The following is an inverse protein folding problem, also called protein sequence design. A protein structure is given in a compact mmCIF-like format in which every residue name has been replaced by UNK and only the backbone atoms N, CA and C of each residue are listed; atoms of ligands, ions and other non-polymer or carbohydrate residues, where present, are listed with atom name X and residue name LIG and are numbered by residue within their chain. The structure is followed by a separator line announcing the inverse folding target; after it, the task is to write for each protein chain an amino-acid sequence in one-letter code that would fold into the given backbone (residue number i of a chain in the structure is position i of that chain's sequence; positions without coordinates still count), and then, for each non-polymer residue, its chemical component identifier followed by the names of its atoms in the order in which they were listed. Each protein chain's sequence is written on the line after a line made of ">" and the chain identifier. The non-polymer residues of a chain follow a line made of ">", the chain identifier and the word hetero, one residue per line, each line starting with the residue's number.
data_IF_878973678795
#
_entry.id   IF_878973678795
#
_cell.length_a   1.000
_cell.length_b   1.000
_cell.length_c   1.000
_cell.angle_alpha   90.00
_cell.angle_beta   90.00
_cell.angle_gamma   90.00
#
_symmetry.space_group_name_H-M   'P 1'
#
loop_
_entity.id
_entity.type
_entity.pdbx_description
1 polymer ?
#
# COMPACT_ATOMS: atom_id res chain seq x y z
N UNK A 1 15.34 -9.43 3.24
CA UNK A 1 14.30 -8.68 4.00
C UNK A 1 13.16 -9.49 4.38
N UNK A 2 12.35 -8.66 5.14
CA UNK A 2 11.63 -9.65 5.79
C UNK A 2 10.01 -8.82 4.79
N UNK A 3 8.77 -9.83 5.48
CA UNK A 3 7.91 -10.44 4.16
C UNK A 3 6.86 -9.72 5.32
N UNK A 4 5.39 -9.57 4.48
CA UNK A 4 4.66 -8.74 5.63
C UNK A 4 3.82 -8.76 4.99
N UNK A 5 2.12 -9.79 5.90
CA UNK A 5 0.99 -10.20 5.38
C UNK A 5 0.04 -9.34 6.25
N UNK A 6 -0.69 -7.78 5.95
CA UNK A 6 -1.00 -6.81 6.77
C UNK A 6 -2.56 -7.12 6.34
N UNK A 7 -3.48 -7.85 6.94
CA UNK A 7 -5.06 -7.96 7.10
C UNK A 7 -5.61 -6.59 7.91
N UNK A 8 -5.92 -5.69 7.24
CA UNK A 8 -6.83 -4.02 8.05
C UNK A 8 -8.75 -4.34 7.51
N UNK A 9 -9.25 -4.61 8.26
CA UNK A 9 -10.14 -4.56 8.15
C UNK A 9 -11.19 -3.43 8.87
N UNK A 10 -11.73 -2.35 8.62
CA UNK A 10 -12.86 -1.59 8.76
C UNK A 10 -11.89 -0.45 9.65
N UNK A 11 -10.94 -0.27 8.84
CA UNK A 11 -10.38 0.97 9.36
C UNK A 11 -10.52 2.13 8.70
N UNK A 12 -11.03 3.37 8.69
CA UNK A 12 -11.02 4.53 8.00
C UNK A 12 -9.42 5.14 7.92
N UNK A 13 -8.76 5.12 8.43
CA UNK A 13 -7.56 5.55 8.66
C UNK A 13 -6.59 4.34 8.70
N UNK A 14 -5.06 4.00 8.11
CA UNK A 14 -4.10 3.39 8.26
C UNK A 14 -3.24 3.69 7.82
N UNK A 15 -1.80 3.94 8.84
CA UNK A 15 -0.71 4.31 8.74
C UNK A 15 0.24 3.21 9.14
N UNK A 16 1.20 2.72 7.71
CA UNK A 16 2.56 2.78 7.75
C UNK A 16 3.41 3.28 8.04
N UNK A 17 4.49 2.75 8.96
CA UNK A 17 5.74 3.84 9.12
C UNK A 17 6.47 2.93 9.41
N UNK A 18 7.99 3.83 9.21
CA UNK A 18 9.05 3.09 9.22
C UNK A 18 9.88 3.43 10.75
N UNK A 19 10.15 2.49 11.41
CA UNK A 19 10.57 2.31 12.83
C UNK A 19 12.11 1.37 12.80
N UNK A 20 12.86 1.86 13.12
CA UNK A 20 13.93 1.31 13.68
C UNK A 20 13.50 0.39 14.82
N UNK A 21 13.12 0.19 15.70
CA UNK A 21 12.44 -0.82 16.53
C UNK A 21 11.80 -2.21 15.82
N UNK A 22 12.31 -2.84 15.44
CA UNK A 22 12.08 -4.66 15.20
C UNK A 22 10.24 -4.70 15.93
N UNK A 23 9.62 -3.72 16.70
CA UNK A 23 8.69 -4.01 17.28
C UNK A 23 7.51 -3.16 16.30
N UNK A 24 6.85 -3.81 15.98
CA UNK A 24 5.56 -3.38 15.10
C UNK A 24 4.31 -3.02 16.21
N UNK A 25 4.24 -1.59 16.35
CA UNK A 25 3.68 -1.18 17.02
C UNK A 25 2.25 -0.92 16.77
N UNK A 26 1.36 -1.42 16.93
CA UNK A 26 0.28 -1.30 16.93
C UNK A 26 -1.26 -1.17 18.01
N UNK A 27 -2.12 -0.24 17.73
CA UNK A 27 -3.06 0.83 19.02
C UNK A 27 -4.13 -0.29 18.91
N UNK A 28 -4.00 -1.54 18.57
CA UNK A 28 -5.68 -2.32 18.41
C UNK A 28 -5.32 -4.01 18.31
N UNK A 29 -6.39 -4.78 18.73
CA UNK A 29 -5.87 -6.02 19.00
C UNK A 29 -5.47 -6.85 18.10
N UNK A 30 -4.29 -7.03 18.22
CA UNK A 30 -3.64 -7.60 16.98
C UNK A 30 -2.61 -9.15 17.75
N UNK A 31 -3.03 -9.69 17.03
CA UNK A 31 -1.91 -11.64 17.24
C UNK A 31 -0.90 -11.47 16.61
N UNK A 32 0.10 -11.50 16.88
CA UNK A 32 1.44 -12.18 16.03
C UNK A 32 1.59 -13.35 16.15
N UNK A 33 1.94 -13.67 14.79
CA UNK A 33 2.63 -15.15 14.29
C UNK A 33 3.72 -14.53 13.78
N UNK A 34 4.92 -14.41 14.49
CA UNK A 34 6.58 -14.52 14.53
C UNK A 34 7.19 -15.59 13.87
N UNK A 35 6.60 -17.22 13.81
CA UNK A 35 7.44 -17.92 13.73
C UNK A 35 7.90 -18.11 12.40
N UNK A 36 8.14 -17.04 11.50
CA UNK A 36 8.67 -17.25 10.37
C UNK A 36 9.31 -15.75 10.16
N UNK A 37 9.88 -15.71 8.55
CA UNK A 37 10.40 -14.50 8.41
C UNK A 37 9.07 -13.54 7.45
N UNK A 38 8.30 -14.13 8.25
CA UNK A 38 6.48 -13.52 7.66
C UNK A 38 6.24 -12.52 8.97
N UNK A 39 5.42 -12.06 8.82
CA UNK A 39 4.46 -10.98 9.94
C UNK A 39 3.16 -11.27 9.57
N UNK A 40 1.89 -12.04 9.85
CA UNK A 40 0.48 -11.78 9.82
C UNK A 40 0.42 -10.99 10.58
N UNK A 41 -0.55 -10.06 10.47
CA UNK A 41 -0.92 -9.06 11.48
C UNK A 41 -2.41 -9.02 10.77
N UNK A 42 -3.57 -9.13 11.63
CA UNK A 42 -5.14 -9.13 11.38
C UNK A 42 -5.63 -7.43 12.68
N UNK A 43 -6.12 -6.58 12.11
CA UNK A 43 -6.41 -5.53 12.73
C UNK A 43 -8.03 -5.43 12.27
N UNK A 44 -9.19 -5.73 12.87
CA UNK A 44 -10.31 -5.39 12.90
C UNK A 44 -11.66 -4.93 13.74
N UNK A 45 -12.03 -3.54 13.38
CA UNK A 45 -13.08 -2.84 13.79
C UNK A 45 -12.60 -1.81 14.68
N UNK A 46 -11.16 -1.22 14.45
CA UNK A 46 -10.67 0.02 14.67
C UNK A 46 -10.88 1.00 14.01
N UNK A 47 -11.03 2.23 14.18
CA UNK A 47 -10.91 3.77 13.33
C UNK A 47 -9.88 3.95 12.98
N UNK A 48 -8.48 4.14 13.62
CA UNK A 48 -7.41 3.80 13.57
C UNK A 48 -6.61 2.77 13.58
N UNK A 49 -5.75 2.35 12.45
CA UNK A 49 -4.62 1.29 12.34
C UNK A 49 -3.42 1.96 12.02
N UNK A 50 -2.69 1.84 13.18
CA UNK A 50 -0.91 2.79 13.03
C UNK A 50 -0.35 0.77 12.92
N UNK A 51 0.80 1.11 11.90
CA UNK A 51 1.51 -0.42 11.88
C UNK A 51 3.08 0.00 11.67
N UNK A 52 3.74 0.04 12.28
CA UNK A 52 5.23 0.32 12.64
C UNK A 52 6.56 -1.06 11.92
N UNK A 53 6.91 -0.88 10.22
CA UNK A 53 7.59 -1.81 9.79
C UNK A 53 9.39 -1.40 9.76
N UNK A 54 10.10 -2.21 9.78
CA UNK A 54 11.60 -1.89 9.45
C UNK A 54 11.52 -0.41 7.60
N UNK A 55 12.08 0.14 7.44
CA UNK A 55 12.40 1.30 6.41
C UNK A 55 12.63 0.70 5.46
N UNK A 56 13.10 -0.92 5.20
CA UNK A 56 13.27 -1.74 4.11
C UNK A 56 12.78 -2.95 4.28
N UNK A 57 11.28 -3.00 3.46
CA UNK A 57 10.64 -4.40 3.51
C UNK A 57 10.77 -5.15 2.18
N UNK A 58 10.89 -6.18 2.27
CA UNK A 58 10.46 -7.20 0.78
C UNK A 58 9.41 -6.93 -0.15
N UNK A 59 8.59 -8.27 0.63
CA UNK A 59 6.98 -7.63 0.27
C UNK A 59 6.51 -6.90 1.21
N UNK A 60 5.33 -6.81 1.15
CA UNK A 60 4.51 -6.06 2.18
C UNK A 60 3.20 -6.04 1.66
N UNK A 61 1.86 -6.94 2.04
CA UNK A 61 0.63 -7.27 1.46
C UNK A 61 -0.38 -6.30 2.09
N UNK A 62 -1.33 -6.09 1.45
CA UNK A 62 -2.43 -5.14 2.36
C UNK A 62 -3.71 -5.63 2.15
N UNK A 63 -4.75 -6.16 2.79
CA UNK A 63 -5.84 -5.87 2.36
C UNK A 63 -6.76 -4.77 3.58
N UNK A 64 -7.17 -4.00 2.54
CA UNK A 64 -7.60 -2.55 2.75
C UNK A 64 -9.23 -2.39 2.45
N UNK A 65 -10.18 -1.71 2.71
CA UNK A 65 -11.50 -1.23 2.03
C UNK A 65 -12.26 -0.16 2.77
N UNK A 66 -12.60 0.94 2.00
CA UNK A 66 -12.95 2.06 2.15
C UNK A 66 -12.25 3.08 3.04
N UNK A 67 -10.38 3.27 3.02
CA UNK A 67 -9.60 3.61 4.05
C UNK A 67 -8.45 4.36 3.29
N UNK A 68 -8.01 5.71 4.31
CA UNK A 68 -7.19 6.55 3.73
C UNK A 68 -5.74 5.30 4.53
N UNK A 69 -5.04 4.76 3.51
CA UNK A 69 -3.69 4.50 3.43
C UNK A 69 -2.57 5.72 3.43
N UNK A 70 -1.92 6.01 5.05
CA UNK A 70 -0.35 6.78 4.81
C UNK A 70 0.91 5.56 4.93
N UNK A 71 1.43 5.66 3.88
CA UNK A 71 2.88 5.26 4.10
C UNK A 71 3.90 6.45 4.40
N UNK A 72 4.56 6.25 5.20
CA UNK A 72 5.49 7.03 5.78
C UNK A 72 6.96 6.49 6.00
N UNK A 73 8.03 7.32 5.14
CA UNK A 73 9.16 6.79 5.60
C UNK A 73 9.68 5.21 4.73
N UNK A 74 8.32 4.69 4.10
CA UNK A 74 8.96 3.33 3.96
C UNK A 74 9.25 3.07 2.37
N UNK A 75 10.29 1.89 2.15
CA UNK A 75 10.65 1.34 1.22
C UNK A 75 10.31 0.08 1.34
N UNK A 76 10.01 -0.38 -0.17
CA UNK A 76 9.69 -1.96 -0.30
C UNK A 76 10.60 -2.27 -1.71
N UNK A 77 10.78 -3.85 -1.87
CA UNK A 77 10.84 -4.27 -3.16
C UNK A 77 9.10 -4.36 -3.83
N UNK A 78 8.19 -4.59 -3.02
CA UNK A 78 6.76 -4.74 -3.95
C UNK A 78 6.19 -4.41 -2.45
N UNK A 79 4.89 -3.91 -2.80
CA UNK A 79 3.82 -3.01 -2.30
C UNK A 79 2.41 -3.78 -2.50
N UNK A 80 1.99 -5.05 -2.51
CA UNK A 80 0.43 -5.91 -2.87
C UNK A 80 -0.20 -4.98 -2.12
N UNK A 81 -1.52 -4.09 -2.94
CA UNK A 81 -2.83 -4.14 -1.97
C UNK A 81 -3.96 -4.82 -2.49
N UNK A 82 -4.57 -5.24 -1.56
CA UNK A 82 -5.79 -6.24 -2.04
C UNK A 82 -7.03 -4.81 -1.47
N UNK A 83 -7.85 -4.36 -2.85
CA UNK A 83 -8.09 -3.13 -2.12
C UNK A 83 -10.16 -3.07 -2.76
N UNK A 84 -11.10 -2.92 -2.06
CA UNK A 84 -12.13 -2.47 -2.17
C UNK A 84 -12.86 -0.93 -1.89
N UNK A 85 -13.91 -0.57 -2.65
CA UNK A 85 -14.64 0.67 -2.48
C UNK A 85 -13.45 1.74 -3.10
N UNK A 86 -13.77 2.86 -2.25
CA UNK A 86 -12.52 3.93 -2.34
C UNK A 86 -11.82 4.05 -1.48
N UNK A 87 -10.12 4.11 -2.03
CA UNK A 87 -8.76 4.17 -0.82
C UNK A 87 -8.45 5.72 -1.33
N UNK A 88 -7.76 5.41 -1.06
CA UNK A 88 -6.82 7.27 -0.95
C UNK A 88 -5.31 6.68 -0.22
N UNK A 89 -4.50 6.76 -0.84
CA UNK A 89 -2.77 6.27 -0.73
C UNK A 89 -1.81 7.14 -0.50
N UNK A 90 -1.68 7.60 0.54
CA UNK A 90 -0.61 9.02 0.82
C UNK A 90 0.62 8.51 1.32
N UNK A 91 1.89 8.91 0.42
CA UNK A 91 3.27 8.82 0.39
C UNK A 91 4.01 9.91 0.58
N UNK A 92 4.85 9.75 1.59
CA UNK A 92 5.75 11.04 1.15
C UNK A 92 7.25 10.55 1.14
N UNK A 93 7.66 8.98 1.31
CA UNK A 93 8.79 8.97 0.81
C UNK A 93 8.64 7.79 0.38
N UNK A 94 8.52 6.99 -0.97
CA UNK A 94 8.41 5.58 -1.53
C UNK A 94 9.38 5.12 -2.51
N UNK A 95 9.79 4.36 -2.28
CA UNK A 95 10.84 3.38 -3.70
C UNK A 95 10.28 1.86 -3.58
N UNK A 96 9.99 1.56 -4.58
CA UNK A 96 9.63 -0.13 -4.80
C UNK A 96 8.31 0.10 -5.89
N UNK A 97 7.80 -1.16 -6.32
CA UNK A 97 6.76 -1.24 -6.76
C UNK A 97 5.67 -1.49 -5.79
N UNK A 98 4.38 -0.66 -6.63
CA UNK A 98 2.76 -0.99 -5.49
C UNK A 98 2.09 -1.40 -6.83
N UNK A 99 1.73 -2.65 -6.65
CA UNK A 99 0.35 -3.24 -7.16
C UNK A 99 -0.74 -3.03 -6.66
N UNK A 100 -1.75 -2.54 -6.95
CA UNK A 100 -3.14 -2.54 -6.31
C UNK A 100 -4.34 -3.48 -7.37
N UNK A 101 -4.41 -4.53 -6.16
CA UNK A 101 -5.23 -5.58 -6.95
C UNK A 101 -7.14 -4.97 -6.71
N UNK A 102 -7.78 -4.24 -7.80
CA UNK A 102 -9.24 -3.64 -7.35
C UNK A 102 -10.06 -3.75 -7.98
N UNK A 103 -11.52 -4.55 -7.29
CA UNK A 103 -12.51 -4.77 -7.68
C UNK A 103 -13.63 -3.84 -8.04
N UNK A 104 -13.92 -3.10 -8.93
CA UNK A 104 -15.24 -2.18 -8.95
C UNK A 104 -14.80 -1.24 -7.76
N UNK A 105 -13.78 -0.64 -8.29
CA UNK A 105 -13.31 0.53 -6.58
C UNK A 105 -12.82 1.83 -7.68
N UNK A 106 -12.53 2.71 -6.57
CA UNK A 106 -11.79 4.03 -7.56
C UNK A 106 -10.46 3.96 -5.95
N UNK A 107 -9.17 4.69 -6.64
CA UNK A 107 -7.76 4.59 -5.67
C UNK A 107 -7.54 6.02 -6.58
N UNK A 108 -6.98 7.03 -5.35
CA UNK A 108 -6.00 7.72 -5.39
C UNK A 108 -4.93 7.46 -5.03
N UNK A 109 -3.46 7.49 -5.33
CA UNK A 109 -2.41 7.56 -5.23
C UNK A 109 -1.78 8.94 -5.56
N UNK A 110 -1.23 9.48 -3.74
CA UNK A 110 -0.55 10.47 -4.07
C UNK A 110 1.17 10.36 -3.66
N UNK A 111 1.96 10.20 -4.45
CA UNK A 111 3.27 10.24 -4.44
C UNK A 111 3.80 11.72 -4.04
N UNK A 112 5.31 11.60 -3.62
CA UNK A 112 5.93 12.79 -3.41
C UNK A 112 6.38 13.32 -5.01
N UNK A 113 6.45 14.44 -4.59
CA UNK A 113 7.36 15.22 -5.88
C UNK A 113 8.56 14.91 -5.91
N UNK A 114 8.76 14.56 -7.44
CA UNK A 114 10.05 13.95 -8.32
C UNK A 114 10.06 12.21 -8.14
N UNK A 115 9.26 11.69 -8.19
CA UNK A 115 8.61 10.19 -7.50
C UNK A 115 9.02 9.95 -8.77
N UNK A 116 9.97 8.85 -9.38
CA UNK A 116 9.85 8.40 -11.03
C UNK A 116 9.63 7.29 -11.13
N UNK A 117 8.89 7.40 -11.49
CA UNK A 117 7.59 5.44 -12.04
C UNK A 117 7.17 5.20 -13.48
N UNK A 118 7.27 4.16 -13.82
CA UNK A 118 6.00 3.57 -14.86
C UNK A 118 5.07 3.05 -14.41
N UNK A 119 3.79 3.20 -14.85
CA UNK A 119 2.73 2.55 -15.27
C UNK A 119 1.99 1.23 -15.37
N UNK A 120 1.87 0.21 -15.33
CA UNK A 120 1.09 -0.95 -15.30
C UNK A 120 -0.53 -1.37 -15.27
N UNK A 121 -1.07 -1.21 -16.37
CA UNK A 121 -2.92 -1.68 -16.43
C UNK A 121 -3.19 -2.70 -16.79
N UNK A 122 -2.70 -4.03 -15.91
CA UNK A 122 -3.71 -5.41 -16.27
C UNK A 122 -5.09 -5.36 -15.96
N UNK A 123 -5.87 -6.22 -16.14
CA UNK A 123 -6.91 -6.92 -15.64
C UNK A 123 -7.89 -6.68 -16.82
N UNK A 124 -8.85 -6.28 -16.48
CA UNK A 124 -10.61 -5.90 -17.65
C UNK A 124 -11.16 -4.93 -16.98
N UNK A 125 -11.15 -3.38 -18.06
CA UNK A 125 -12.32 -2.46 -17.82
C UNK A 125 -11.22 -1.25 -16.57
N UNK A 126 -10.36 -1.11 -16.35
CA UNK A 126 -9.40 -0.97 -15.71
C UNK A 126 -9.11 0.90 -16.43
N UNK A 127 -8.66 1.59 -15.60
CA UNK A 127 -8.15 3.01 -16.11
C UNK A 127 -7.33 3.33 -15.32
N UNK A 128 -5.70 3.89 -15.82
CA UNK A 128 -5.03 4.63 -14.84
C UNK A 128 -5.17 6.17 -15.11
N UNK A 129 -4.96 7.01 -14.72
CA UNK A 129 -5.23 8.43 -14.88
C UNK A 129 -4.06 8.83 -14.02
N UNK A 130 -3.06 9.80 -15.29
CA UNK A 130 -1.81 9.88 -14.08
C UNK A 130 -1.90 11.56 -14.52
N UNK A 131 -2.10 12.02 -13.05
CA UNK A 131 -2.21 13.91 -13.05
C UNK A 131 -0.21 14.48 -13.36
N UNK A 132 0.59 13.82 -13.52
CA UNK A 132 1.83 14.15 -13.46
C UNK A 132 2.75 12.89 -14.36
N UNK A 133 3.85 13.47 -15.32
CA UNK A 133 4.51 12.42 -16.39
C UNK A 133 5.36 11.14 -15.63
N UNK A 134 5.37 9.99 -16.44
CA UNK A 134 5.90 9.17 -16.49
C UNK A 134 7.11 8.57 -16.71
N UNK A 135 7.87 8.05 -16.91
CA UNK A 135 8.95 7.64 -17.36
C UNK A 135 8.92 5.76 -17.53
N UNK A 136 8.82 5.60 -18.88
CA UNK A 136 8.80 4.10 -19.42
C UNK A 136 10.22 3.08 -18.60
N UNK A 137 11.22 4.10 -18.19
CA UNK A 137 12.65 3.33 -18.05
C UNK A 137 12.35 3.43 -16.17
N UNK A 138 11.53 4.11 -15.51
CA UNK A 138 11.72 4.11 -14.71
C UNK A 138 11.86 2.72 -14.10
N UNK A 139 12.92 2.14 -12.42
CA UNK A 139 12.62 1.26 -11.94
C UNK A 139 11.27 0.99 -11.08
N UNK A 140 10.70 2.13 -10.44
CA UNK A 140 9.72 1.77 -9.94
C UNK A 140 8.73 1.43 -10.71
N UNK A 141 7.41 0.49 -10.38
CA UNK A 141 6.31 0.73 -11.40
C UNK A 141 5.32 0.47 -10.29
N UNK A 142 3.94 1.45 -11.00
CA UNK A 142 2.61 1.52 -10.17
C UNK A 142 1.41 0.39 -11.06
N UNK A 143 1.53 -0.50 -10.49
CA UNK A 143 0.53 -1.44 -11.48
C UNK A 143 -1.01 -0.95 -10.66
N UNK A 144 -1.95 -1.04 -11.60
CA UNK A 144 -3.70 -1.23 -11.63
C UNK A 144 -3.75 -2.51 -12.23
N UNK A 145 -4.36 -3.82 -11.41
CA UNK A 145 -4.86 -4.71 -11.45
C UNK A 145 -6.19 -5.11 -11.55
N UNK A 146 -7.07 -5.95 -12.03
CA UNK A 146 -8.15 -6.26 -11.30
C UNK A 146 -9.40 -6.15 -12.44
N UNK A 147 -10.47 -5.04 -11.65
CA UNK A 147 -11.52 -5.32 -12.92
C UNK A 147 -12.42 -4.32 -12.34
N UNK A 148 -13.09 -3.41 -13.81
CA UNK A 148 -14.03 -2.05 -13.18
C UNK A 148 -12.99 -1.09 -12.69
N UNK A 149 -12.07 -0.88 -12.33
CA UNK A 149 -11.83 0.06 -11.01
C UNK A 149 -10.97 1.05 -12.06
N UNK A 150 -10.50 2.59 -11.06
CA UNK A 150 -9.80 3.75 -11.82
C UNK A 150 -8.61 3.91 -10.65
N UNK A 151 -7.59 4.20 -11.03
CA UNK A 151 -6.71 4.64 -10.37
C UNK A 151 -6.12 6.18 -10.60
N UNK A 152 -6.16 7.17 -10.04
CA UNK A 152 -6.03 8.69 -10.03
C UNK A 152 -4.84 8.41 -9.58
N UNK A 153 -3.25 9.17 -10.34
CA UNK A 153 -1.95 9.26 -9.58
C UNK A 153 -1.33 10.63 -9.63
N UNK A 154 -1.14 11.76 -8.55
CA UNK A 154 -0.88 13.09 -8.10
C UNK A 154 0.09 13.43 -7.10
N UNK A 155 0.37 14.64 -7.21
CA UNK A 155 1.13 14.98 -6.30
C UNK A 155 0.25 15.67 -5.26
#
# INVERSE_FOLDING_TARGET
>A
MKDYDIKIKKASEVTLYATDNDTIVVPSKVKFDTDRDQADIDIEGVEKALVGIPPMAGNVELFIENTTLNLKGISFERLEIDAEGKITIIADRIDGNIDINMLKGEAVLIVPEGFVFNTRCEGKNNEIICEIETDPNAKNTIELNGKNSVLTIRV
#
